data_IF_202556732746
#
_entry.id   IF_202556732746
#
_cell.length_a   1.000
_cell.length_b   1.000
_cell.length_c   1.000
_cell.angle_alpha   90.00
_cell.angle_beta   90.00
_cell.angle_gamma   90.00
#
_symmetry.space_group_name_H-M   'P 1'
#
loop_
_entity.id
_entity.type
_entity.pdbx_description
1 polymer ?
#
# COMPACT_ATOMS: atom_id res chain seq x y z
N UNK A 1 -12.29 13.64 29.82
CA UNK A 1 -12.63 14.31 28.81
C UNK A 1 -11.31 13.67 27.97
N UNK A 2 -11.97 12.58 27.05
CA UNK A 2 -10.85 11.96 26.10
C UNK A 2 -11.40 11.84 24.67
N UNK A 3 -11.16 13.52 24.01
CA UNK A 3 -11.54 13.28 22.83
C UNK A 3 -10.39 12.81 21.75
N UNK A 4 -11.28 11.44 21.07
CA UNK A 4 -10.73 10.84 19.40
C UNK A 4 -10.30 11.82 18.52
N UNK A 5 -9.16 11.83 18.25
CA UNK A 5 -8.29 12.75 17.52
C UNK A 5 -8.72 11.22 16.04
N UNK A 6 -9.96 12.70 15.30
CA UNK A 6 -9.93 12.06 13.72
C UNK A 6 -8.96 11.31 13.06
N UNK A 7 -8.82 10.38 12.93
CA UNK A 7 -8.28 9.05 11.40
C UNK A 7 -8.36 10.25 10.44
N UNK A 8 -7.19 11.02 9.85
CA UNK A 8 -7.19 11.03 8.83
C UNK A 8 -6.70 10.38 7.35
N UNK A 9 -7.66 10.29 6.53
CA UNK A 9 -7.32 9.32 5.47
C UNK A 9 -6.50 10.26 4.49
N UNK A 10 -5.43 10.45 4.05
CA UNK A 10 -5.04 11.16 3.49
C UNK A 10 -4.84 10.36 2.12
N UNK A 11 -5.75 10.47 0.91
CA UNK A 11 -6.11 10.20 0.31
C UNK A 11 -5.64 11.15 -1.20
N UNK A 12 -4.55 10.16 -1.76
CA UNK A 12 -3.56 10.91 -2.95
C UNK A 12 -4.12 9.70 -4.18
N UNK A 13 -4.59 10.92 -5.41
CA UNK A 13 -5.44 10.26 -6.27
C UNK A 13 -3.94 9.84 -7.43
N UNK A 14 -3.99 8.26 -7.53
CA UNK A 14 -3.01 7.73 -8.38
C UNK A 14 -1.67 7.67 -7.81
N UNK A 15 -1.60 6.25 -7.84
CA UNK A 15 0.15 5.97 -7.77
C UNK A 15 1.10 7.10 -7.03
N UNK A 16 1.37 7.15 -5.74
CA UNK A 16 2.21 7.89 -4.89
C UNK A 16 2.97 8.57 -5.38
N UNK A 17 3.29 9.67 -6.31
CA UNK A 17 5.17 10.50 -6.47
C UNK A 17 5.32 10.63 -5.23
N UNK A 18 5.94 9.96 -4.59
CA UNK A 18 6.92 10.03 -3.52
C UNK A 18 8.28 10.53 -3.90
N UNK A 19 8.79 10.87 -5.21
CA UNK A 19 9.89 11.10 -5.69
C UNK A 19 9.89 12.74 -5.87
N UNK A 20 8.40 13.26 -5.73
CA UNK A 20 8.03 14.57 -6.43
C UNK A 20 8.49 15.33 -5.58
N UNK A 21 8.97 16.81 -6.08
CA UNK A 21 9.06 18.24 -4.86
C UNK A 21 8.63 19.93 -5.21
N UNK A 22 7.96 20.18 -4.68
CA UNK A 22 7.88 21.96 -5.12
C UNK A 22 8.86 22.26 -5.95
N UNK A 23 8.82 23.80 -6.44
CA UNK A 23 9.93 24.31 -6.97
C UNK A 23 10.93 24.63 -6.02
N UNK A 24 11.86 24.16 -6.31
CA UNK A 24 13.27 25.25 -5.38
C UNK A 24 13.02 24.13 -4.18
N UNK A 25 12.99 22.52 -4.15
CA UNK A 25 12.35 22.01 -2.85
C UNK A 25 13.30 20.38 -3.32
N UNK A 26 13.97 20.10 -2.41
CA UNK A 26 14.58 18.31 -2.63
C UNK A 26 13.72 17.44 -3.15
N UNK A 27 14.25 16.45 -3.29
CA UNK A 27 13.65 15.36 -4.39
C UNK A 27 13.10 14.56 -3.11
N UNK A 28 11.86 13.58 -3.05
CA UNK A 28 11.10 12.82 -1.92
C UNK A 28 10.48 14.10 -0.82
N UNK A 29 10.20 15.49 -1.32
CA UNK A 29 9.87 16.17 -0.12
C UNK A 29 8.40 15.74 1.00
N UNK A 30 7.78 14.72 0.33
CA UNK A 30 6.90 14.18 1.35
C UNK A 30 7.68 13.32 2.48
N UNK A 31 8.81 12.34 1.80
CA UNK A 31 9.01 11.89 2.99
C UNK A 31 9.97 12.91 3.68
N UNK A 32 10.76 13.70 3.73
CA UNK A 32 11.23 14.49 4.54
C UNK A 32 10.55 15.05 5.56
N UNK A 33 9.00 15.66 4.78
CA UNK A 33 7.85 16.15 6.04
C UNK A 33 7.62 15.23 7.00
N UNK A 34 7.58 14.09 6.49
CA UNK A 34 7.12 13.06 7.50
C UNK A 34 8.26 12.69 8.88
N UNK A 35 9.39 13.01 7.98
CA UNK A 35 10.55 12.88 8.57
C UNK A 35 10.84 14.26 10.05
N UNK A 36 10.49 14.92 9.31
CA UNK A 36 10.95 15.92 10.48
C UNK A 36 9.35 17.16 11.19
N UNK A 37 8.51 16.53 11.12
CA UNK A 37 7.02 16.38 11.70
C UNK A 37 7.08 15.91 12.95
N UNK A 38 6.08 16.34 14.02
CA UNK A 38 5.92 15.17 15.29
C UNK A 38 4.77 13.83 14.44
N UNK A 39 4.98 13.15 15.17
CA UNK A 39 4.07 11.67 14.54
C UNK A 39 2.69 11.94 14.81
N UNK A 40 1.88 11.84 14.41
CA UNK A 40 0.40 11.83 14.39
C UNK A 40 -0.24 10.38 14.30
N UNK A 41 -1.09 9.84 15.12
CA UNK A 41 -1.82 9.06 15.33
C UNK A 41 -2.52 8.19 14.09
N UNK A 42 -1.78 8.16 13.34
CA UNK A 42 -2.38 7.84 11.56
C UNK A 42 -1.66 6.40 11.53
N UNK A 43 -2.53 5.21 10.90
CA UNK A 43 -1.91 3.87 10.68
C UNK A 43 -1.95 4.25 8.79
N UNK A 44 -0.46 3.62 8.18
CA UNK A 44 -0.57 3.76 6.82
C UNK A 44 -0.97 2.22 6.02
N UNK A 45 -1.45 2.28 4.77
CA UNK A 45 -1.48 1.07 4.21
C UNK A 45 -0.93 1.54 2.47
N UNK A 46 0.44 0.64 2.04
CA UNK A 46 0.97 1.44 1.18
C UNK A 46 0.84 0.49 0.19
N UNK A 47 0.80 0.76 -1.31
CA UNK A 47 0.75 -0.13 -2.33
C UNK A 47 1.90 0.42 -3.47
N UNK A 48 2.88 -0.29 -4.29
CA UNK A 48 3.75 -0.30 -5.14
C UNK A 48 3.80 -1.32 -6.16
N UNK A 49 3.59 -1.14 -7.57
CA UNK A 49 4.16 -1.90 -8.34
C UNK A 49 5.13 -2.55 -8.32
N UNK A 50 5.61 -3.91 -8.51
CA UNK A 50 6.78 -4.31 -8.88
C UNK A 50 7.33 -3.74 -9.85
N UNK A 51 6.86 -3.68 -10.96
CA UNK A 51 7.49 -3.33 -12.34
C UNK A 51 7.80 -1.61 -12.75
N UNK A 52 7.17 -0.78 -11.79
CA UNK A 52 7.66 0.40 -11.68
C UNK A 52 8.98 0.99 -10.79
N UNK A 53 10.29 0.34 -11.62
CA UNK A 53 11.25 0.41 -11.67
C UNK A 53 12.17 1.58 -12.04
N UNK A 54 11.52 2.27 -13.32
CA UNK A 54 11.86 3.18 -14.11
C UNK A 54 11.30 4.54 -13.47
N UNK A 55 12.18 5.87 -13.93
CA UNK A 55 11.93 7.35 -13.13
C UNK A 55 12.79 7.74 -12.09
N UNK A 56 12.79 8.99 -11.67
CA UNK A 56 13.38 9.52 -10.55
C UNK A 56 13.67 8.16 -9.41
N UNK A 57 14.86 8.33 -8.91
CA UNK A 57 15.24 8.00 -7.79
C UNK A 57 14.94 6.15 -8.00
N UNK A 58 14.82 5.92 -9.10
CA UNK A 58 15.26 4.11 -9.36
C UNK A 58 13.39 3.92 -9.44
N UNK A 59 12.50 4.89 -9.46
CA UNK A 59 10.88 4.70 -9.65
C UNK A 59 10.10 4.20 -8.82
N UNK A 60 9.13 4.53 -8.82
CA UNK A 60 7.69 4.67 -7.97
C UNK A 60 8.01 3.83 -6.76
N UNK A 61 8.31 2.65 -6.93
CA UNK A 61 7.97 1.22 -6.18
C UNK A 61 9.87 1.93 -5.34
N UNK A 62 10.87 2.14 -5.52
CA UNK A 62 11.71 2.63 -5.04
C UNK A 62 11.15 3.56 -4.03
N UNK A 63 10.93 4.65 -4.50
CA UNK A 63 10.26 5.55 -3.40
C UNK A 63 9.39 5.33 -2.58
N UNK A 64 8.82 4.49 -2.62
CA UNK A 64 7.19 4.07 -1.56
C UNK A 64 8.09 3.24 -0.57
N UNK A 65 8.84 2.24 -1.01
CA UNK A 65 10.08 1.86 -0.28
C UNK A 65 10.68 2.35 0.82
N UNK A 66 10.93 3.83 0.37
CA UNK A 66 11.75 4.90 1.31
C UNK A 66 11.36 5.51 2.08
N UNK A 67 9.68 5.89 1.57
CA UNK A 67 8.84 6.29 2.17
C UNK A 67 8.63 5.74 3.48
N UNK A 68 8.08 4.34 2.96
CA UNK A 68 7.77 3.26 4.29
C UNK A 68 8.47 2.57 5.19
N UNK A 69 10.14 3.11 5.05
CA UNK A 69 11.76 2.99 5.87
C UNK A 69 10.88 4.18 6.87
N UNK A 70 11.21 5.27 6.31
CA UNK A 70 11.28 6.51 6.94
C UNK A 70 9.84 6.67 7.89
N UNK A 71 8.44 6.16 7.96
CA UNK A 71 7.44 6.00 8.30
C UNK A 71 7.72 4.85 9.73
N UNK A 72 7.83 3.90 9.26
CA UNK A 72 8.72 2.62 10.17
C UNK A 72 9.39 3.64 11.26
N UNK A 73 10.25 3.77 10.87
CA UNK A 73 11.67 4.52 11.59
C UNK A 73 11.22 5.53 12.56
N UNK A 74 10.11 6.01 12.09
CA UNK A 74 9.16 7.16 12.90
C UNK A 74 8.15 6.59 13.98
N UNK A 75 7.98 5.13 13.94
CA UNK A 75 7.34 4.37 14.38
C UNK A 75 5.92 4.03 14.78
N UNK A 76 5.60 4.48 13.21
CA UNK A 76 4.43 4.03 12.31
C UNK A 76 3.74 2.84 12.04
N UNK A 77 2.34 2.35 12.54
CA UNK A 77 1.81 1.11 11.88
C UNK A 77 1.75 1.56 10.28
N UNK A 78 2.92 0.91 9.38
CA UNK A 78 2.59 0.87 8.00
C UNK A 78 2.19 -0.78 7.65
N UNK A 79 1.92 -1.11 6.54
CA UNK A 79 1.66 -2.34 6.19
C UNK A 79 1.63 -1.80 4.32
N UNK A 80 2.63 -2.71 4.03
CA UNK A 80 3.16 -2.33 2.68
C UNK A 80 3.10 -3.75 2.02
N UNK A 81 2.26 -3.42 0.50
CA UNK A 81 1.67 -4.16 -0.36
C UNK A 81 2.24 -4.30 -1.68
N UNK A 82 3.27 -4.70 -2.20
CA UNK A 82 3.78 -4.98 -3.19
C UNK A 82 3.38 -5.71 -4.31
N UNK A 83 2.68 -5.36 -5.51
CA UNK A 83 1.65 -5.62 -6.40
C UNK A 83 2.27 -6.54 -7.86
N UNK A 84 2.15 -7.50 -8.17
CA UNK A 84 2.49 -7.57 -9.77
C UNK A 84 2.02 -7.04 -10.83
N UNK A 85 2.36 -5.79 -10.93
CA UNK A 85 1.53 -4.15 -12.01
C UNK A 85 2.80 -3.44 -11.82
N UNK A 86 2.57 -2.83 -13.27
CA UNK A 86 3.32 -1.53 -13.32
C UNK A 86 1.95 -0.70 -12.94
N UNK A 87 2.54 0.36 -14.20
CA UNK A 87 1.57 1.96 -13.73
C UNK A 87 -0.16 1.46 -14.30
N UNK A 88 -0.91 1.10 -13.40
CA UNK A 88 -1.94 0.04 -13.76
C UNK A 88 -3.34 0.49 -13.22
N UNK A 89 -4.08 0.72 -13.96
CA UNK A 89 -5.30 1.40 -13.16
C UNK A 89 -6.26 0.12 -12.71
N UNK A 90 -6.56 -1.07 -13.01
CA UNK A 90 -7.05 -2.46 -12.52
C UNK A 90 -6.37 -2.70 -11.10
N UNK A 91 -5.01 -2.76 -11.13
CA UNK A 91 -4.49 -2.87 -10.04
C UNK A 91 -4.56 -1.81 -8.55
N UNK A 92 -4.81 -0.46 -9.28
CA UNK A 92 -5.32 0.56 -8.55
C UNK A 92 -6.54 0.58 -7.26
N UNK A 93 -7.38 -0.05 -8.84
CA UNK A 93 -8.42 -0.41 -8.41
C UNK A 93 -8.79 -1.23 -7.05
N UNK A 94 -8.05 -2.78 -7.59
CA UNK A 94 -8.36 -3.61 -6.72
C UNK A 94 -7.93 -3.31 -5.40
N UNK A 95 -6.38 -2.81 -5.24
CA UNK A 95 -5.63 -2.50 -4.00
C UNK A 95 -6.19 -1.13 -3.15
N UNK A 96 -7.31 -0.24 -3.91
CA UNK A 96 -8.15 0.61 -3.19
C UNK A 96 -8.97 -0.50 -2.39
N UNK A 97 -10.12 -1.76 -3.06
CA UNK A 97 -10.42 -2.30 -2.34
C UNK A 97 -9.95 -2.61 -1.43
N UNK A 98 -8.90 -3.21 -1.29
CA UNK A 98 -8.07 -4.06 -0.29
C UNK A 98 -7.64 -3.27 0.83
N UNK A 99 -7.14 -2.25 0.58
CA UNK A 99 -6.65 -1.22 1.81
C UNK A 99 -8.03 -0.48 2.22
N UNK A 100 -9.37 -0.84 1.47
CA UNK A 100 -10.46 -0.07 2.79
C UNK A 100 -11.20 -0.92 3.28
N UNK A 101 -11.14 -2.62 3.00
CA UNK A 101 -11.36 -3.70 3.81
C UNK A 101 -10.33 -3.97 5.17
N UNK A 102 -9.33 -3.61 4.83
CA UNK A 102 -8.47 -3.57 5.69
C UNK A 102 -8.47 -2.66 6.69
N UNK A 103 -8.51 -1.39 7.17
CA UNK A 103 -8.72 -0.02 7.49
C UNK A 103 -10.42 -0.39 7.98
N UNK A 104 -11.46 -0.97 7.45
CA UNK A 104 -12.93 -1.18 8.05
C UNK A 104 -12.72 -1.82 9.14
N UNK A 105 -11.72 -3.05 8.85
CA UNK A 105 -11.88 -4.56 9.76
C UNK A 105 -13.14 -5.25 9.26
N UNK A 106 -13.10 -5.25 7.81
CA UNK A 106 -13.71 -6.22 6.71
C UNK A 106 -12.59 -6.91 6.49
N UNK A 107 -11.36 -6.99 6.74
CA UNK A 107 -10.57 -8.03 6.31
C UNK A 107 -11.14 -9.15 6.94
N UNK A 108 -11.35 -10.15 5.94
CA UNK A 108 -12.58 -11.09 6.25
C UNK A 108 -12.02 -12.00 6.91
N UNK A 109 -13.42 -12.07 8.03
CA UNK A 109 -12.99 -13.55 8.56
C UNK A 109 -14.03 -14.42 8.16
N UNK A 110 -12.88 -14.71 7.32
CA UNK A 110 -12.77 -16.06 6.34
C UNK A 110 -12.07 -17.01 6.80
N UNK A 111 -13.40 -17.74 7.62
CA UNK A 111 -12.96 -19.20 8.15
C UNK A 111 -12.36 -19.94 7.41
N UNK A 112 -11.23 -20.49 6.55
CA UNK A 112 -10.77 -21.33 5.59
C UNK A 112 -11.53 -22.31 5.06
N UNK A 113 -12.61 -21.77 4.08
CA UNK A 113 -14.04 -23.05 3.54
C UNK A 113 -12.41 -23.81 3.11
N UNK A 114 -13.24 -25.39 3.86
CA UNK A 114 -12.93 -26.52 3.69
C UNK A 114 -12.89 -26.51 2.06
N UNK A 115 -11.89 -26.85 0.98
CA UNK A 115 -12.03 -27.31 -0.02
C UNK A 115 -12.90 -28.36 -0.57
N UNK A 116 -13.72 -27.86 -1.76
CA UNK A 116 -14.56 -28.10 -2.20
C UNK A 116 -14.48 -29.26 -2.57
N UNK A 117 -14.91 -30.70 -1.96
CA UNK A 117 -14.51 -31.76 -3.02
C UNK A 117 -14.90 -32.07 -4.46
N UNK A 118 -15.72 -31.58 -5.06
CA UNK A 118 -15.41 -31.05 -6.07
C UNK A 118 -14.58 -30.75 -7.24
N UNK A 119 -13.45 -30.05 -6.31
CA UNK A 119 -12.50 -29.74 -7.43
C UNK A 119 -11.44 -30.47 -7.66
N UNK A 120 -11.40 -31.47 -6.27
CA UNK A 120 -10.19 -32.58 -6.80
C UNK A 120 -10.59 -33.60 -7.95
N UNK A 121 -11.68 -33.62 -8.63
CA UNK A 121 -11.83 -34.82 -9.46
C UNK A 121 -11.26 -33.97 -11.20
N UNK A 122 -11.58 -32.59 -11.45
CA UNK A 122 -11.10 -32.67 -12.72
C UNK A 122 -9.56 -32.41 -13.23
N UNK A 123 -8.94 -32.23 -11.49
CA UNK A 123 -7.49 -32.24 -12.02
C UNK A 123 -6.95 -33.97 -12.09
N UNK A 124 -7.48 -34.78 -11.59
CA UNK A 124 -7.31 -35.76 -11.99
C UNK A 124 -7.91 -36.64 -12.88
N UNK A 125 -8.72 -36.62 -13.90
CA UNK A 125 -8.87 -36.89 -15.16
C UNK A 125 -8.12 -36.09 -16.23
N UNK A 126 -7.21 -35.34 -15.94
CA UNK A 126 -6.20 -34.82 -16.93
C UNK A 126 -5.02 -35.83 -16.95
N UNK A 127 -4.87 -36.82 -15.90
CA UNK A 127 -3.60 -37.58 -15.93
C UNK A 127 -3.75 -38.97 -16.75
N UNK A 128 -4.91 -39.26 -17.72
CA UNK A 128 -4.97 -40.48 -18.53
C UNK A 128 -4.43 -39.99 -19.58
#
# INVERSE_FOLDING_TARGET
>A
MGGAAPSALVWQRAEPSYWWAPKGEEASWLTQQYQASPRYPVKFWLQAGRFETQGPNGGIYRNTLAFEKVLREKGYTVSFHPWSSGHDYAAWCEALVYGMRDFTGLASQRKPSTPDVAKHEIFNSAKR
#
